data_IF_206503386516
#
_entry.id   IF_206503386516
#
_cell.length_a   1.000
_cell.length_b   1.000
_cell.length_c   1.000
_cell.angle_alpha   90.00
_cell.angle_beta   90.00
_cell.angle_gamma   90.00
#
_symmetry.space_group_name_H-M   'P 1'
#
loop_
_entity.id
_entity.type
_entity.pdbx_description
1 polymer ?
#
# COMPACT_ATOMS: atom_id res chain seq x y z
N UNK A 1 21.69 -7.88 -16.23
CA UNK A 1 22.52 -7.47 -15.06
C UNK A 1 23.31 -8.33 -14.11
N UNK A 2 24.53 -7.91 -14.43
CA UNK A 2 25.73 -8.50 -14.15
C UNK A 2 25.36 -8.70 -12.44
N UNK A 3 25.56 -9.74 -11.51
CA UNK A 3 25.86 -9.95 -10.19
C UNK A 3 26.93 -8.40 -9.89
N UNK A 4 27.87 -8.56 -10.27
CA UNK A 4 29.23 -7.98 -9.86
C UNK A 4 28.93 -6.33 -9.93
N UNK A 5 27.63 -5.85 -10.72
CA UNK A 5 27.42 -4.41 -11.20
C UNK A 5 25.39 -4.00 -10.42
N UNK A 6 25.29 -5.32 -9.33
CA UNK A 6 23.96 -5.01 -8.73
C UNK A 6 24.57 -4.70 -7.39
N UNK A 7 23.57 -3.58 -7.11
CA UNK A 7 22.92 -3.26 -5.79
C UNK A 7 22.34 -4.31 -4.50
N UNK A 8 23.73 -5.78 -4.28
CA UNK A 8 23.33 -6.77 -3.67
C UNK A 8 24.25 -6.85 -2.75
N UNK A 9 23.67 -6.86 -1.20
CA UNK A 9 24.27 -7.22 -0.63
C UNK A 9 23.69 -8.66 0.78
N UNK A 10 24.09 -9.47 1.00
CA UNK A 10 23.89 -10.81 1.90
C UNK A 10 23.95 -10.61 3.32
N UNK A 11 23.60 -11.72 4.03
CA UNK A 11 24.15 -11.19 5.50
C UNK A 11 24.22 -12.97 5.86
N UNK A 12 25.00 -13.28 6.25
CA UNK A 12 25.05 -14.78 7.03
C UNK A 12 24.66 -15.22 8.07
N UNK A 13 24.74 -14.28 8.74
CA UNK A 13 23.76 -13.94 10.80
C UNK A 13 22.40 -14.21 10.39
N UNK A 14 21.50 -14.33 11.21
CA UNK A 14 20.24 -14.10 11.22
C UNK A 14 20.21 -12.46 11.84
N UNK A 15 18.87 -11.71 11.41
CA UNK A 15 18.91 -10.32 11.66
C UNK A 15 18.20 -10.25 13.22
N UNK A 16 19.48 -9.63 14.12
CA UNK A 16 18.38 -9.30 15.29
C UNK A 16 16.99 -8.19 15.51
N UNK A 17 16.25 -9.26 16.14
CA UNK A 17 14.75 -7.89 16.50
C UNK A 17 13.77 -8.81 15.05
N UNK A 18 14.43 -9.68 14.53
CA UNK A 18 13.81 -10.33 13.11
C UNK A 18 13.00 -11.65 13.32
N UNK A 19 11.72 -11.55 14.25
CA UNK A 19 11.36 -12.99 14.94
C UNK A 19 10.87 -13.98 13.61
N UNK A 20 10.16 -13.40 12.78
CA UNK A 20 9.54 -14.15 11.75
C UNK A 20 11.18 -14.89 10.65
N UNK A 21 11.13 -15.70 10.01
CA UNK A 21 11.98 -16.73 9.21
C UNK A 21 11.79 -16.00 7.89
N UNK A 22 10.84 -15.42 7.74
CA UNK A 22 10.42 -15.14 6.31
C UNK A 22 11.14 -13.28 6.17
N UNK A 23 10.96 -12.70 7.46
CA UNK A 23 11.36 -11.44 7.20
C UNK A 23 12.94 -11.40 7.48
N UNK A 24 13.67 -12.59 7.94
CA UNK A 24 15.12 -12.79 8.71
C UNK A 24 15.59 -13.13 7.02
N UNK A 25 15.09 -13.64 6.03
CA UNK A 25 15.49 -14.50 5.22
C UNK A 25 15.78 -13.75 4.02
N UNK A 26 14.70 -12.74 3.82
CA UNK A 26 14.52 -11.56 3.01
C UNK A 26 15.19 -10.09 2.99
N UNK A 27 15.53 -9.96 4.43
CA UNK A 27 16.61 -9.04 4.85
C UNK A 27 18.15 -9.71 4.50
N UNK A 28 18.39 -10.69 4.81
CA UNK A 28 19.55 -11.80 5.05
C UNK A 28 19.61 -11.76 2.91
N UNK A 29 19.25 -11.94 2.38
CA UNK A 29 19.08 -11.93 0.89
C UNK A 29 19.33 -10.55 0.22
N UNK A 30 19.06 -9.76 0.77
CA UNK A 30 19.14 -8.26 0.61
C UNK A 30 17.89 -8.26 -0.50
N UNK A 31 16.63 -8.48 -0.28
CA UNK A 31 15.42 -8.17 -0.94
C UNK A 31 15.13 -6.88 0.17
N UNK A 32 14.97 -6.89 1.23
CA UNK A 32 14.35 -5.53 1.55
C UNK A 32 15.47 -5.38 2.75
N UNK A 33 15.34 -3.98 3.30
CA UNK A 33 15.96 -3.06 4.20
C UNK A 33 14.88 -2.10 5.27
N UNK A 34 15.39 -3.14 6.83
CA UNK A 34 14.40 -2.24 7.98
C UNK A 34 14.49 -0.91 7.97
N UNK A 35 13.94 0.00 7.92
CA UNK A 35 14.19 1.24 8.55
C UNK A 35 13.25 1.59 9.60
N UNK A 36 12.11 1.18 9.87
CA UNK A 36 11.73 1.48 11.32
C UNK A 36 10.84 -0.15 11.50
N UNK A 37 9.74 0.02 12.39
CA UNK A 37 8.97 -0.86 12.83
C UNK A 37 7.82 -1.14 12.13
N UNK A 38 7.53 -2.05 11.21
CA UNK A 38 6.83 -2.46 10.13
C UNK A 38 6.97 -1.42 8.72
N UNK A 39 8.34 -0.46 8.58
CA UNK A 39 8.59 0.48 7.41
C UNK A 39 10.10 -0.49 6.79
N UNK A 40 9.68 -0.87 5.84
CA UNK A 40 10.59 -1.25 4.90
C UNK A 40 11.13 -0.50 3.45
N UNK A 41 12.27 -0.69 3.46
CA UNK A 41 12.72 -0.15 1.81
C UNK A 41 13.16 -1.73 1.12
N UNK A 42 12.32 -1.42 -0.10
CA UNK A 42 12.25 -2.67 -1.09
C UNK A 42 13.53 -2.49 -2.16
N UNK A 43 14.22 -3.03 -1.97
CA UNK A 43 15.80 -3.25 -2.47
C UNK A 43 15.34 -3.76 -3.85
N UNK A 44 16.28 -3.67 -5.11
CA UNK A 44 16.61 -3.88 -6.43
C UNK A 44 15.56 -5.51 -6.81
N UNK A 45 15.98 -6.38 -6.21
CA UNK A 45 15.59 -7.54 -6.16
C UNK A 45 14.10 -7.64 -6.04
N UNK A 46 13.88 -7.39 -4.57
CA UNK A 46 12.54 -7.23 -4.29
C UNK A 46 11.69 -6.36 -5.11
N UNK A 47 12.18 -5.27 -5.26
CA UNK A 47 11.00 -4.12 -6.48
C UNK A 47 10.92 -5.24 -7.71
N UNK A 48 12.23 -6.03 -7.85
CA UNK A 48 11.68 -6.75 -9.90
C UNK A 48 10.58 -7.75 -9.36
N UNK A 49 10.57 -8.58 -7.78
CA UNK A 49 9.41 -9.47 -8.11
C UNK A 49 8.23 -8.71 -7.80
N UNK A 50 7.95 -7.71 -7.16
CA UNK A 50 7.20 -7.09 -6.40
C UNK A 50 6.12 -6.44 -8.63
N UNK A 51 7.39 -5.74 -9.22
CA UNK A 51 6.85 -5.25 -10.43
C UNK A 51 6.10 -6.51 -11.37
N UNK A 52 6.88 -8.03 -11.09
CA UNK A 52 6.35 -8.72 -12.10
C UNK A 52 4.80 -9.21 -11.11
N UNK A 53 4.29 -9.38 -10.29
CA UNK A 53 3.46 -9.47 -9.29
C UNK A 53 2.30 -8.60 -10.01
N UNK A 54 2.67 -7.01 -9.69
CA UNK A 54 1.43 -6.25 -10.11
C UNK A 54 1.50 -6.21 -11.65
N UNK A 55 2.08 -6.67 -12.57
CA UNK A 55 1.87 -6.88 -14.02
C UNK A 55 0.94 -8.34 -14.35
N UNK A 56 1.19 -9.29 -12.97
CA UNK A 56 0.27 -10.44 -13.20
C UNK A 56 -1.34 -9.33 -12.62
N UNK A 57 -1.06 -9.07 -12.04
CA UNK A 57 -2.47 -8.71 -11.38
C UNK A 57 -3.04 -7.49 -12.58
N UNK A 58 -2.30 -6.72 -13.27
CA UNK A 58 -2.72 -5.48 -14.58
C UNK A 58 -3.40 -7.11 -15.37
N UNK A 59 -2.55 -7.54 -15.96
CA UNK A 59 -3.28 -8.68 -16.76
C UNK A 59 -4.28 -9.59 -16.14
N UNK A 60 -4.80 -9.42 -15.13
CA UNK A 60 -5.77 -10.37 -14.63
C UNK A 60 -7.05 -9.21 -14.90
N UNK A 61 -6.97 -8.05 -14.10
CA UNK A 61 -7.87 -7.06 -14.21
C UNK A 61 -8.68 -6.34 -14.92
N UNK A 62 -7.34 -6.36 -16.24
CA UNK A 62 -7.74 -6.09 -17.82
C UNK A 62 -8.51 -7.08 -19.00
N UNK A 63 -8.50 -8.62 -17.68
CA UNK A 63 -9.31 -9.45 -18.31
C UNK A 63 -10.89 -9.21 -18.15
N UNK A 64 -10.77 -8.74 -17.08
CA UNK A 64 -12.78 -8.31 -16.74
C UNK A 64 -13.08 -6.87 -16.46
N UNK A 65 -12.22 -6.29 -17.99
CA UNK A 65 -12.03 -4.22 -18.60
C UNK A 65 -12.60 -4.01 -17.10
N UNK A 66 -11.60 -3.92 -16.19
CA UNK A 66 -11.66 -3.09 -14.97
C UNK A 66 -10.43 -2.20 -15.25
N UNK A 67 -10.33 -1.06 -15.28
CA UNK A 67 -9.82 0.36 -15.34
C UNK A 67 -8.70 0.63 -14.03
N UNK A 68 -7.80 0.86 -14.53
CA UNK A 68 -6.71 1.11 -13.51
C UNK A 68 -6.41 2.58 -12.93
N UNK A 69 -7.10 3.42 -11.92
CA UNK A 69 -6.20 4.36 -12.04
C UNK A 69 -5.22 4.71 -10.52
N UNK A 70 -4.70 5.86 -9.88
CA UNK A 70 -4.03 6.20 -9.04
C UNK A 70 -4.66 7.11 -8.14
N UNK A 71 -4.53 6.61 -7.40
CA UNK A 71 -5.43 7.91 -5.92
C UNK A 71 -4.22 8.62 -5.02
N UNK A 72 -4.46 9.87 -4.12
CA UNK A 72 -3.29 10.30 -3.64
C UNK A 72 -3.82 9.69 -2.18
N UNK A 73 -2.06 9.46 -1.96
CA UNK A 73 -2.34 8.69 -0.20
C UNK A 73 -2.18 9.69 0.66
N UNK A 74 -1.99 11.30 0.41
CA UNK A 74 -2.31 12.06 1.51
C UNK A 74 -4.02 12.67 1.43
N UNK A 75 -4.76 12.53 2.07
CA UNK A 75 -6.27 13.07 2.11
C UNK A 75 -6.37 14.22 3.01
N UNK A 76 -7.81 14.72 2.51
CA UNK A 76 -8.50 15.66 3.65
C UNK A 76 -9.20 14.78 4.48
N UNK A 77 -9.05 14.89 5.98
CA UNK A 77 -9.84 14.04 7.02
C UNK A 77 -11.31 13.65 6.93
N UNK A 78 -11.93 14.99 5.97
CA UNK A 78 -13.05 15.21 5.59
C UNK A 78 -13.71 14.36 5.17
N UNK A 79 -13.13 13.54 3.80
CA UNK A 79 -13.52 12.34 3.15
C UNK A 79 -13.70 11.11 4.01
N UNK A 80 -13.20 10.72 4.98
CA UNK A 80 -13.58 9.52 6.00
C UNK A 80 -14.73 10.18 7.01
N UNK A 81 -14.77 11.12 7.39
CA UNK A 81 -15.86 11.79 8.40
C UNK A 81 -16.83 11.43 7.66
N UNK A 82 -17.30 11.87 6.18
CA UNK A 82 -18.51 12.34 5.31
C UNK A 82 -19.12 10.72 5.51
N UNK A 83 -17.99 10.18 4.89
CA UNK A 83 -18.65 8.30 5.08
C UNK A 83 -18.91 7.90 6.30
N UNK A 84 -18.56 8.59 7.73
CA UNK A 84 -18.58 8.06 8.91
C UNK A 84 -17.60 6.50 9.10
N UNK A 85 -16.58 6.90 8.37
CA UNK A 85 -15.41 5.67 8.39
C UNK A 85 -13.94 6.31 10.25
N UNK A 86 -14.00 7.34 9.67
CA UNK A 86 -12.93 8.26 10.77
C UNK A 86 -13.28 7.85 11.95
N UNK A 87 -13.88 7.72 13.09
CA UNK A 87 -14.32 6.89 13.92
C UNK A 87 -14.20 5.31 14.20
N UNK A 88 -14.51 4.60 13.31
CA UNK A 88 -14.36 3.19 12.84
C UNK A 88 -12.63 2.83 12.73
N UNK A 89 -11.85 3.71 12.01
CA UNK A 89 -10.21 3.39 12.19
C UNK A 89 -9.78 3.85 13.09
N UNK A 90 -10.47 5.10 13.86
CA UNK A 90 -9.78 5.45 14.98
C UNK A 90 -8.30 5.78 14.95
N UNK A 91 -7.68 5.11 16.05
CA UNK A 91 -6.15 5.05 15.91
C UNK A 91 -5.38 4.79 15.28
N UNK A 92 -5.66 3.57 14.63
CA UNK A 92 -5.25 3.08 12.98
C UNK A 92 -4.84 3.62 12.10
N UNK A 93 -5.67 4.81 11.96
CA UNK A 93 -4.76 6.16 10.79
C UNK A 93 -4.23 7.37 11.39
N UNK A 94 -2.86 7.35 10.60
CA UNK A 94 -2.16 8.46 10.68
C UNK A 94 -2.75 9.31 10.39
N UNK A 95 -2.40 10.34 11.43
CA UNK A 95 -3.64 11.68 10.97
C UNK A 95 -2.45 12.92 11.05
N UNK A 96 -2.07 13.87 10.64
CA UNK A 96 -1.23 14.57 10.66
C UNK A 96 -2.27 15.91 10.01
N UNK A 97 -1.41 17.05 10.19
CA UNK A 97 -1.78 18.60 10.24
C UNK A 97 -0.80 19.54 8.97
N UNK A 98 -1.64 20.18 8.16
CA UNK A 98 -0.49 20.99 7.04
C UNK A 98 -0.38 22.43 8.69
N UNK A 99 0.86 22.95 7.27
CA UNK A 99 0.88 24.93 7.85
C UNK A 99 -0.33 25.62 8.09
N UNK A 100 -1.11 25.07 7.91
CA UNK A 100 -2.94 26.22 7.84
C UNK A 100 -3.48 24.99 9.12
N UNK A 101 -3.01 24.13 9.79
CA UNK A 101 -4.00 23.71 10.74
C UNK A 101 -4.91 22.53 10.25
N UNK A 102 -4.94 22.57 8.78
CA UNK A 102 -6.07 21.66 8.28
C UNK A 102 -5.67 20.20 8.36
N UNK A 103 -6.94 19.09 8.70
CA UNK A 103 -6.37 18.14 9.26
C UNK A 103 -6.77 17.00 7.64
N UNK A 104 -5.21 16.22 7.57
CA UNK A 104 -5.00 15.23 6.72
C UNK A 104 -4.89 14.08 7.32
N UNK A 105 -5.13 12.89 6.34
CA UNK A 105 -4.57 11.43 7.07
C UNK A 105 -3.52 10.98 5.67
N UNK A 106 -3.20 9.82 6.02
CA UNK A 106 -2.35 8.75 5.05
C UNK A 106 -3.68 7.50 5.27
N UNK A 107 -3.78 7.70 3.74
CA UNK A 107 -5.06 6.45 3.32
C UNK A 107 -4.62 5.47 3.74
N UNK A 108 -5.50 4.63 4.49
CA UNK A 108 -5.43 3.22 5.09
C UNK A 108 -6.38 2.44 3.67
N UNK A 109 -7.33 3.04 3.30
CA UNK A 109 -7.87 2.45 2.02
C UNK A 109 -8.41 3.21 1.03
N UNK A 110 -9.04 3.39 0.31
CA UNK A 110 -9.34 4.59 -0.83
C UNK A 110 -10.82 4.52 -1.55
N UNK A 111 -11.56 3.44 -0.89
CA UNK A 111 -13.02 3.20 -0.90
C UNK A 111 -13.99 4.48 -1.10
N UNK A 112 -13.54 5.67 -0.34
CA UNK A 112 -14.34 6.52 -0.65
C UNK A 112 -14.20 7.33 -1.86
N UNK A 113 -12.68 7.67 -1.90
CA UNK A 113 -12.39 8.29 -3.21
C UNK A 113 -12.95 7.67 -4.43
N UNK A 114 -13.30 6.14 -4.27
CA UNK A 114 -13.71 5.10 -5.69
C UNK A 114 -15.11 6.03 -5.61
N UNK A 115 -15.44 5.81 -4.61
CA UNK A 115 -16.79 6.52 -4.47
C UNK A 115 -17.22 7.50 -5.47
N UNK A 116 -16.19 8.84 -4.82
CA UNK A 116 -16.14 10.05 -5.25
C UNK A 116 -15.82 10.22 -6.75
N UNK A 117 -15.02 9.33 -7.14
CA UNK A 117 -14.81 9.34 -8.59
C UNK A 117 -15.75 8.58 -9.37
N UNK A 118 -16.37 7.74 -9.19
CA UNK A 118 -17.73 7.20 -9.68
C UNK A 118 -18.67 8.28 -9.86
N UNK A 119 -18.67 8.77 -8.45
CA UNK A 119 -20.15 9.73 -8.56
C UNK A 119 -20.30 10.55 -9.88
N UNK A 120 -18.97 11.08 -10.71
CA UNK A 120 -18.89 12.04 -11.68
C UNK A 120 -19.12 11.34 -12.74
N UNK A 121 -19.03 10.13 -12.50
CA UNK A 121 -19.43 9.21 -14.22
C UNK A 121 -20.28 8.85 -14.14
N UNK A 122 -20.99 7.82 -13.05
CA UNK A 122 -22.55 7.08 -13.01
C UNK A 122 -23.66 8.32 -12.46
N UNK A 123 -24.06 8.34 -13.51
CA UNK A 123 -25.39 8.76 -13.35
C UNK A 123 -26.99 8.37 -13.61
N UNK A 124 -26.98 7.55 -14.40
CA UNK A 124 -28.36 6.65 -13.79
C UNK A 124 -27.40 4.47 -13.96
N UNK A 125 -28.42 4.01 -13.86
CA UNK A 125 -27.92 2.23 -13.79
C UNK A 125 -27.36 1.98 -14.51
N UNK A 126 -27.72 2.65 -16.02
CA UNK A 126 -27.34 2.31 -16.98
C UNK A 126 -25.71 2.57 -17.79
N UNK A 127 -25.20 3.44 -16.78
CA UNK A 127 -23.80 3.21 -16.41
C UNK A 127 -22.93 2.42 -15.45
N UNK A 128 -24.20 1.38 -15.62
CA UNK A 128 -23.53 -0.25 -14.51
C UNK A 128 -23.53 -1.25 -15.23
N UNK A 129 -22.57 -2.06 -14.80
CA UNK A 129 -21.65 -2.13 -14.20
C UNK A 129 -20.46 -0.89 -14.62
N UNK A 130 -19.31 -0.19 -13.72
CA UNK A 130 -18.57 -0.24 -13.54
C UNK A 130 -17.02 -0.63 -12.63
N UNK A 131 -16.03 -1.14 -13.07
CA UNK A 131 -14.83 -1.67 -12.42
C UNK A 131 -13.82 -1.12 -12.13
N UNK A 132 -13.14 -0.63 -10.81
CA UNK A 132 -11.97 0.57 -10.93
C UNK A 132 -11.02 -0.27 -9.96
N UNK A 133 -9.89 0.13 -10.61
CA UNK A 133 -9.05 -0.53 -9.08
C UNK A 133 -7.26 0.14 -9.10
N UNK A 134 -6.79 0.40 -8.34
CA UNK A 134 -5.62 0.76 -8.37
C UNK A 134 -4.54 -0.18 -7.30
N UNK A 135 -3.29 0.23 -7.59
CA UNK A 135 -2.36 -0.70 -6.88
C UNK A 135 -1.11 0.39 -6.33
N UNK A 136 -1.57 1.42 -5.09
CA UNK A 136 -1.28 2.20 -4.36
C UNK A 136 -0.70 1.96 -2.87
N UNK A 137 0.27 2.75 -2.39
CA UNK A 137 0.79 2.76 -0.82
C UNK A 137 -0.52 2.87 -0.48
N UNK A 138 -0.88 2.24 0.95
CA UNK A 138 -1.53 2.63 2.40
C UNK A 138 -1.01 2.68 3.45
N UNK A 139 -1.88 3.76 4.89
CA UNK A 139 -0.82 3.56 5.75
C UNK A 139 -1.39 3.37 6.78
N UNK A 140 -1.57 2.20 7.69
CA UNK A 140 -1.93 2.03 8.62
C UNK A 140 -1.25 1.83 10.36
N UNK A 141 -1.04 2.95 11.03
CA UNK A 141 -0.75 3.06 12.39
C UNK A 141 -0.57 1.68 13.01
N UNK A 142 -0.28 0.59 12.83
CA UNK A 142 -0.24 -0.63 13.20
C UNK A 142 0.54 -0.46 14.73
N UNK A 143 0.00 -0.97 15.81
CA UNK A 143 0.53 -0.94 17.10
C UNK A 143 1.89 -2.13 17.36
N UNK A 144 1.43 -3.19 16.63
CA UNK A 144 2.04 -4.31 16.26
C UNK A 144 2.49 -4.84 15.17
N UNK A 145 3.37 -3.95 14.28
CA UNK A 145 3.94 -4.51 13.30
C UNK A 145 4.92 -6.07 13.46
N UNK A 146 4.14 -6.68 12.56
CA UNK A 146 4.55 -8.62 12.82
C UNK A 146 4.86 -8.90 11.20
N UNK A 147 5.72 -10.03 11.60
CA UNK A 147 6.01 -11.05 10.72
C UNK A 147 6.41 -10.14 9.30
N UNK A 148 7.25 -9.79 9.40
CA UNK A 148 7.82 -8.77 8.26
C UNK A 148 7.03 -8.15 7.56
N UNK A 149 6.57 -8.90 5.81
CA UNK A 149 6.27 -7.75 5.58
C UNK A 149 4.50 -8.36 5.25
N UNK A 150 4.38 -8.65 6.27
CA UNK A 150 2.66 -9.24 6.28
C UNK A 150 1.78 -8.46 7.16
N UNK A 151 2.47 -7.58 8.11
CA UNK A 151 1.74 -7.03 8.80
C UNK A 151 2.38 -5.75 9.41
N UNK A 152 2.53 -4.46 8.19
CA UNK A 152 3.34 -3.90 8.23
C UNK A 152 2.74 -2.16 8.43
N UNK A 153 3.12 -0.89 8.76
CA UNK A 153 2.82 0.14 8.80
C UNK A 153 2.52 0.93 7.11
N UNK A 154 3.11 0.70 6.27
CA UNK A 154 3.24 0.81 4.76
C UNK A 154 3.56 -0.37 4.29
N UNK A 155 2.82 -0.11 3.32
CA UNK A 155 2.29 -1.71 2.22
C UNK A 155 1.66 -1.29 0.70
N UNK A 156 2.07 -2.05 0.03
CA UNK A 156 1.65 -1.67 -1.27
C UNK A 156 0.09 -2.56 -1.58
N UNK A 157 -1.11 -1.71 -1.75
CA UNK A 157 -1.98 -2.79 -1.81
C UNK A 157 -3.00 -2.84 -3.43
N UNK A 158 -3.07 -3.53 -3.75
CA UNK A 158 -4.18 -3.59 -4.75
C UNK A 158 -5.84 -3.74 -4.38
N UNK A 159 -6.83 -2.47 -4.34
CA UNK A 159 -7.63 -2.68 -4.31
C UNK A 159 -8.60 -2.29 -5.75
N UNK A 160 -9.92 -2.66 -5.41
CA UNK A 160 -10.61 -2.91 -6.69
C UNK A 160 -12.20 -2.49 -6.26
N UNK A 161 -12.83 -1.70 -7.42
CA UNK A 161 -14.53 -1.52 -6.15
C UNK A 161 -15.15 -1.75 -7.93
#
# INVERSE_FOLDING_TARGET
MRMSNSYFLTLKEDVKGEESTSANLLVRTGMIKKVGSGIYTFLPMRLRVLRKIENIVREEMNRIDSQELLMPSLLPEEVYVASGRRDVFGHDMFSLKDRFERDYVLGPTHEELFVDAAREVIKSYKDMPISLYQMADKFRDEPRSRYGLIRTREFIMKDAY
#
